data_IF_121915193048
#
_entry.id   IF_121915193048
#
_cell.length_a   1.000
_cell.length_b   1.000
_cell.length_c   1.000
_cell.angle_alpha   90.00
_cell.angle_beta   90.00
_cell.angle_gamma   90.00
#
_symmetry.space_group_name_H-M   'P 1'
#
loop_
_entity.id
_entity.type
_entity.pdbx_description
1 polymer ?
#
# COMPACT_ATOMS: atom_id res chain seq x y z
N UNK A 1 41.92 -8.94 50.32
CA UNK A 1 41.59 -7.94 49.23
C UNK A 1 40.43 -8.12 48.14
N UNK A 2 39.28 -8.61 48.20
CA UNK A 2 38.52 -9.41 47.04
C UNK A 2 37.86 -7.90 46.64
N UNK A 3 37.95 -8.06 45.21
CA UNK A 3 37.36 -7.26 43.87
C UNK A 3 35.99 -8.06 43.80
N UNK A 4 34.79 -7.13 43.74
CA UNK A 4 33.48 -7.52 43.31
C UNK A 4 33.27 -7.80 42.01
N UNK A 5 32.79 -8.40 41.53
CA UNK A 5 32.21 -9.01 40.11
C UNK A 5 31.30 -8.03 40.17
N UNK A 6 31.51 -7.61 38.94
CA UNK A 6 29.82 -6.82 38.55
C UNK A 6 28.94 -7.77 37.74
N UNK A 7 27.71 -7.80 37.64
CA UNK A 7 26.41 -8.50 36.87
C UNK A 7 26.65 -7.94 35.85
N UNK A 8 26.38 -9.17 34.90
CA UNK A 8 26.41 -8.99 33.60
C UNK A 8 24.72 -9.31 33.08
N UNK A 9 24.45 -8.25 32.49
CA UNK A 9 22.82 -7.79 32.13
C UNK A 9 22.66 -8.77 31.29
N UNK A 10 21.57 -9.97 31.73
CA UNK A 10 20.53 -10.81 31.13
C UNK A 10 19.83 -10.10 30.37
N UNK A 11 19.74 -10.64 28.59
CA UNK A 11 19.71 -10.60 27.50
C UNK A 11 18.31 -10.57 27.77
N UNK A 12 17.31 -9.39 26.94
CA UNK A 12 15.76 -9.63 27.25
C UNK A 12 14.88 -11.07 26.72
N UNK A 13 14.78 -11.45 27.52
CA UNK A 13 13.97 -12.56 27.01
C UNK A 13 13.19 -12.67 25.36
N UNK A 14 13.65 -13.49 24.38
CA UNK A 14 12.67 -13.42 23.55
C UNK A 14 11.38 -13.56 23.20
N UNK A 15 10.69 -12.47 22.89
CA UNK A 15 9.17 -12.74 23.10
C UNK A 15 8.82 -13.65 21.97
N UNK A 16 7.66 -14.24 22.53
CA UNK A 16 7.03 -15.39 21.98
C UNK A 16 6.70 -14.98 20.31
N UNK A 17 7.30 -15.46 19.08
CA UNK A 17 7.38 -14.76 17.84
C UNK A 17 5.62 -15.27 17.97
N UNK A 18 4.34 -14.30 17.69
CA UNK A 18 3.35 -13.97 16.88
C UNK A 18 3.67 -14.85 15.34
N UNK A 19 4.34 -15.83 15.20
CA UNK A 19 4.02 -16.71 13.94
C UNK A 19 2.96 -17.58 13.92
N UNK A 20 1.93 -16.55 13.68
CA UNK A 20 0.49 -17.38 12.73
C UNK A 20 1.20 -17.43 11.70
N UNK A 21 1.90 -18.34 11.40
CA UNK A 21 2.29 -18.78 9.57
C UNK A 21 0.96 -19.47 9.14
N UNK A 22 -0.06 -18.82 8.85
CA UNK A 22 -1.11 -19.42 8.11
C UNK A 22 -0.48 -19.98 6.95
N UNK A 23 -1.22 -21.41 6.45
CA UNK A 23 -0.55 -22.33 5.01
C UNK A 23 -0.78 -21.31 4.34
N UNK A 24 -0.49 -21.46 2.44
CA UNK A 24 -0.97 -21.32 1.59
C UNK A 24 -2.37 -21.43 1.17
N UNK A 25 -2.75 -22.03 1.61
CA UNK A 25 -4.24 -22.74 1.25
C UNK A 25 -5.50 -21.73 2.58
N UNK A 26 -4.65 -22.01 3.77
CA UNK A 26 -5.49 -20.80 4.48
C UNK A 26 -5.75 -19.11 4.28
N UNK A 27 -4.42 -18.76 3.71
CA UNK A 27 -4.01 -17.52 3.23
C UNK A 27 -5.43 -17.22 2.00
N UNK A 28 -5.50 -18.15 1.34
CA UNK A 28 -5.87 -18.40 -0.13
C UNK A 28 -7.49 -18.03 0.14
N UNK A 29 -7.96 -18.59 0.89
CA UNK A 29 -9.46 -19.01 1.92
C UNK A 29 -9.63 -18.01 2.32
N UNK A 30 -8.73 -16.66 3.27
CA UNK A 30 -9.12 -15.84 3.79
C UNK A 30 -9.70 -14.78 2.96
N UNK A 31 -8.30 -14.79 1.62
CA UNK A 31 -8.32 -13.83 0.54
C UNK A 31 -9.59 -14.04 -0.02
N UNK A 32 -10.69 -15.14 -0.79
CA UNK A 32 -11.46 -15.59 -0.82
C UNK A 32 -13.08 -14.84 -0.18
N UNK A 33 -12.74 -14.78 1.22
CA UNK A 33 -13.42 -14.19 1.69
C UNK A 33 -13.31 -12.61 1.46
N UNK A 34 -12.12 -11.98 1.78
CA UNK A 34 -12.42 -10.65 1.76
C UNK A 34 -12.79 -10.15 0.18
N UNK A 35 -12.23 -11.44 -0.66
CA UNK A 35 -12.88 -10.56 -1.83
C UNK A 35 -14.64 -10.40 -2.32
N UNK A 36 -15.12 -11.23 -1.37
CA UNK A 36 -16.56 -11.34 -1.44
C UNK A 36 -17.07 -11.26 -2.69
N UNK A 37 -17.80 -10.24 -3.30
CA UNK A 37 -18.43 -10.56 -4.58
C UNK A 37 -17.82 -10.06 -5.46
N UNK A 38 -16.41 -9.45 -4.85
CA UNK A 38 -15.44 -9.48 -6.25
C UNK A 38 -15.07 -10.60 -6.68
N UNK A 39 -14.65 -11.77 -6.04
CA UNK A 39 -14.58 -13.21 -6.33
C UNK A 39 -15.23 -13.75 -7.70
N UNK A 40 -14.32 -13.78 -8.57
CA UNK A 40 -14.92 -14.48 -9.83
C UNK A 40 -15.53 -15.63 -9.79
N UNK A 41 -16.72 -16.34 -10.08
CA UNK A 41 -16.62 -17.97 -10.33
C UNK A 41 -15.38 -19.26 -10.75
N UNK A 42 -15.36 -18.11 -11.66
CA UNK A 42 -13.96 -19.41 -12.29
C UNK A 42 -12.50 -18.31 -12.29
N UNK A 43 -12.30 -18.02 -11.83
CA UNK A 43 -10.57 -17.42 -11.63
C UNK A 43 -9.87 -17.61 -12.66
N UNK A 44 -9.13 -16.79 -13.20
CA UNK A 44 -8.10 -16.73 -14.03
C UNK A 44 -6.60 -17.25 -13.55
N UNK A 45 -6.67 -17.25 -11.98
CA UNK A 45 -5.64 -16.96 -11.05
C UNK A 45 -5.85 -18.57 -9.96
N UNK A 46 -4.47 -18.24 -9.33
CA UNK A 46 -4.96 -18.65 -8.00
C UNK A 46 -3.71 -18.65 -7.09
N UNK A 47 -3.71 -18.86 -5.78
CA UNK A 47 -2.76 -18.19 -4.92
C UNK A 47 -1.84 -19.84 -4.56
N UNK A 48 -0.42 -19.33 -4.87
CA UNK A 48 0.66 -21.21 -4.52
C UNK A 48 1.33 -20.69 -4.37
N UNK A 49 2.37 -21.83 -3.63
CA UNK A 49 3.88 -21.12 -3.27
C UNK A 49 4.47 -21.19 -4.63
N UNK A 50 5.22 -19.61 -4.19
CA UNK A 50 6.54 -19.36 -4.86
C UNK A 50 7.68 -19.79 -5.26
N UNK A 51 8.30 -20.01 -6.36
CA UNK A 51 9.73 -20.97 -6.64
C UNK A 51 10.70 -19.50 -6.79
N UNK A 52 10.43 -18.30 -6.87
CA UNK A 52 10.30 -16.67 -6.72
C UNK A 52 10.84 -16.27 -5.10
N UNK A 53 10.14 -16.58 -4.38
CA UNK A 53 9.68 -16.12 -3.33
C UNK A 53 8.42 -16.18 -2.12
N UNK A 54 8.47 -17.04 -1.29
CA UNK A 54 7.34 -17.14 -0.69
C UNK A 54 6.12 -17.69 -1.24
N UNK A 55 5.00 -17.05 -1.49
CA UNK A 55 3.84 -16.97 -2.51
C UNK A 55 3.68 -16.32 -3.19
N UNK A 56 2.85 -16.29 -4.22
CA UNK A 56 2.39 -15.83 -5.62
C UNK A 56 1.22 -15.94 -6.32
N UNK A 57 1.17 -15.70 -6.87
CA UNK A 57 -0.23 -15.58 -8.44
C UNK A 57 0.08 -16.59 -9.14
N UNK A 58 -0.73 -17.65 -9.54
CA UNK A 58 0.01 -18.18 -10.87
C UNK A 58 -1.38 -18.31 -11.57
N UNK A 59 -1.59 -18.07 -12.83
CA UNK A 59 -2.42 -18.03 -13.93
C UNK A 59 -3.10 -19.93 -14.02
N UNK A 60 -4.21 -19.89 -13.83
CA UNK A 60 -5.24 -21.25 -13.91
C UNK A 60 -5.14 -21.66 -15.47
N UNK A 61 -5.18 -20.66 -16.46
CA UNK A 61 -5.25 -20.72 -17.60
C UNK A 61 -4.37 -19.89 -18.38
N UNK A 62 -4.25 -19.53 -19.68
CA UNK A 62 -3.69 -18.90 -20.61
C UNK A 62 -4.69 -17.80 -20.52
N UNK A 63 -4.02 -16.52 -20.61
CA UNK A 63 -4.90 -15.11 -20.33
C UNK A 63 -3.60 -14.61 -21.34
N UNK A 64 -4.78 -13.15 -21.77
CA UNK A 64 -4.65 -12.94 -23.04
C UNK A 64 -4.14 -11.60 -22.59
N UNK A 65 -3.11 -10.14 -23.05
CA UNK A 65 -3.07 -8.99 -23.01
C UNK A 65 -3.84 -8.50 -23.09
N UNK A 66 -4.11 -7.34 -21.75
CA UNK A 66 -5.55 -6.80 -21.55
C UNK A 66 -6.65 -7.23 -20.76
N UNK A 67 -6.24 -8.49 -20.13
CA UNK A 67 -7.84 -9.33 -20.02
C UNK A 67 -7.38 -8.58 -18.39
N UNK A 68 -8.23 -8.24 -17.69
CA UNK A 68 -8.46 -8.41 -16.39
C UNK A 68 -8.33 -9.49 -15.57
N UNK A 69 -7.15 -9.16 -14.25
CA UNK A 69 -6.89 -10.60 -13.76
C UNK A 69 -8.01 -10.69 -12.23
N UNK A 70 -8.20 -9.09 -11.75
CA UNK A 70 -8.68 -9.09 -10.60
C UNK A 70 -8.65 -8.22 -10.44
N UNK A 71 -9.84 -7.75 -9.29
CA UNK A 71 -10.20 -6.23 -8.78
C UNK A 71 -10.12 -6.41 -7.49
N UNK A 72 -9.71 -5.78 -6.47
CA UNK A 72 -9.55 -5.66 -4.92
C UNK A 72 -10.19 -4.87 -4.31
N UNK A 73 -10.77 -4.80 -3.28
CA UNK A 73 -11.00 -3.87 -2.24
C UNK A 73 -10.08 -3.56 -1.46
N UNK A 74 -9.40 -2.60 -0.73
CA UNK A 74 -8.46 -2.70 0.46
C UNK A 74 -9.30 -2.85 1.70
N UNK A 75 -8.14 -4.07 2.34
CA UNK A 75 -8.50 -4.34 3.57
C UNK A 75 -8.45 -3.10 4.72
N UNK A 76 -7.16 -2.38 4.72
CA UNK A 76 -7.30 -1.24 5.43
C UNK A 76 -6.68 -0.31 4.40
N UNK A 77 -6.67 1.23 4.19
CA UNK A 77 -6.66 1.98 4.11
C UNK A 77 -5.97 3.68 4.67
N UNK A 78 -5.21 4.41 4.52
CA UNK A 78 -5.81 5.93 4.97
C UNK A 78 -4.97 6.73 4.48
N UNK A 79 -4.47 8.14 5.01
CA UNK A 79 -3.61 9.16 4.63
C UNK A 79 -2.21 9.25 4.81
N UNK A 80 -1.53 9.22 3.59
CA UNK A 80 -0.02 9.11 3.86
C UNK A 80 0.46 10.60 4.40
N UNK A 81 -0.54 11.48 4.56
CA UNK A 81 0.15 12.72 5.19
C UNK A 81 1.56 13.52 4.41
N UNK A 82 1.75 13.49 3.61
CA UNK A 82 3.16 13.71 2.57
C UNK A 82 2.95 14.94 2.77
N UNK A 83 4.34 15.73 3.15
CA UNK A 83 4.29 17.31 3.45
C UNK A 83 3.98 18.18 2.18
N UNK A 84 3.67 17.56 0.82
CA UNK A 84 3.38 18.27 -0.21
C UNK A 84 1.93 17.90 -0.09
N UNK A 85 1.07 17.28 0.21
CA UNK A 85 -0.33 16.91 0.21
C UNK A 85 -0.63 18.17 1.22
N UNK A 86 -2.33 18.14 0.44
CA UNK A 86 -3.01 19.22 1.39
C UNK A 86 -3.75 18.59 2.43
N UNK A 87 -3.64 19.20 3.90
CA UNK A 87 -3.82 17.99 5.04
C UNK A 87 -5.37 18.35 5.07
N UNK A 88 -6.01 19.89 4.49
CA UNK A 88 -7.52 19.84 4.70
C UNK A 88 -8.50 19.00 4.03
N UNK A 89 -8.17 17.39 3.41
CA UNK A 89 -8.50 16.36 2.94
C UNK A 89 -9.32 16.26 4.00
N UNK A 90 -10.92 15.40 3.41
CA UNK A 90 -11.25 13.95 4.26
C UNK A 90 -11.21 13.10 4.11
N UNK A 91 -10.45 12.39 5.60
CA UNK A 91 -10.22 11.25 5.35
C UNK A 91 -11.00 10.17 5.24
N UNK A 92 -12.08 10.25 4.89
CA UNK A 92 -13.05 9.33 4.41
C UNK A 92 -13.14 9.21 3.10
N UNK A 93 -13.95 10.86 2.45
CA UNK A 93 -14.07 10.39 1.04
C UNK A 93 -12.90 11.41 -0.10
N UNK A 94 -12.14 11.73 0.68
CA UNK A 94 -10.83 12.00 0.02
C UNK A 94 -11.15 13.64 -0.82
N UNK A 95 -12.61 13.81 -0.56
CA UNK A 95 -12.70 15.36 -1.18
C UNK A 95 -11.84 16.19 -0.09
N UNK A 96 -11.09 17.50 -0.74
CA UNK A 96 -10.91 18.92 -0.17
C UNK A 96 -11.81 19.55 0.90
N UNK A 97 -11.64 19.59 2.00
CA UNK A 97 -12.80 20.58 2.93
C UNK A 97 -12.33 21.64 2.88
N UNK A 98 -13.43 22.53 2.36
CA UNK A 98 -13.65 24.29 1.61
C UNK A 98 -13.09 24.92 2.87
N UNK A 99 -12.42 26.04 2.37
CA UNK A 99 -12.18 26.97 3.89
C UNK A 99 -10.73 27.42 3.43
N UNK A 100 -9.86 27.88 4.10
CA UNK A 100 -8.62 28.62 4.33
C UNK A 100 -7.89 28.25 5.85
N UNK A 101 -8.39 27.62 6.66
CA UNK A 101 -7.82 27.66 7.94
C UNK A 101 -7.93 25.71 7.84
N UNK A 102 -7.03 25.34 8.71
CA UNK A 102 -6.98 24.22 9.18
C UNK A 102 -8.22 23.36 10.62
N UNK A 103 -8.05 23.90 11.33
CA UNK A 103 -9.56 24.57 12.14
C UNK A 103 -11.16 24.39 11.44
N UNK A 104 -11.13 24.95 10.64
CA UNK A 104 -12.59 24.74 10.20
C UNK A 104 -12.60 23.35 9.49
N UNK A 105 -11.29 22.50 8.69
CA UNK A 105 -11.05 21.35 8.37
C UNK A 105 -11.90 20.47 9.51
N UNK A 106 -11.13 20.38 10.71
CA UNK A 106 -11.02 19.52 11.72
C UNK A 106 -12.50 19.25 11.89
N UNK A 107 -13.00 18.08 12.30
CA UNK A 107 -14.13 17.45 13.32
C UNK A 107 -14.33 18.23 14.34
N UNK A 108 -15.46 19.06 14.38
CA UNK A 108 -16.02 19.43 15.20
C UNK A 108 -16.48 18.93 17.12
N UNK A 109 -16.58 17.53 17.10
CA UNK A 109 -16.17 16.76 17.56
C UNK A 109 -14.90 16.74 18.72
N UNK A 110 -13.96 17.65 18.05
CA UNK A 110 -12.72 17.27 18.55
C UNK A 110 -12.09 16.35 18.82
N UNK A 111 -12.16 14.92 17.72
CA UNK A 111 -11.22 14.00 17.56
C UNK A 111 -10.45 14.65 16.27
N UNK A 112 -9.65 15.86 16.12
CA UNK A 112 -8.42 16.10 15.35
C UNK A 112 -8.47 15.62 14.18
N UNK A 113 -9.30 14.95 13.41
CA UNK A 113 -9.53 13.95 11.91
C UNK A 113 -10.26 15.10 10.89
N UNK A 114 -9.56 15.87 10.14
CA UNK A 114 -10.59 16.41 8.94
C UNK A 114 -11.13 15.43 8.15
N UNK A 115 -12.98 16.31 8.65
CA UNK A 115 -13.80 15.37 8.17
C UNK A 115 -14.94 16.45 7.42
N UNK A 116 -15.19 16.12 6.61
CA UNK A 116 -16.08 17.24 5.88
C UNK A 116 -17.69 16.79 6.21
N UNK A 117 -18.60 17.34 6.10
CA UNK A 117 -20.13 17.56 6.62
C UNK A 117 -21.34 16.45 6.30
N UNK A 118 -20.87 15.95 5.02
CA UNK A 118 -21.21 14.63 4.86
C UNK A 118 -21.08 13.45 5.43
N UNK A 119 -19.08 13.19 5.54
CA UNK A 119 -18.67 12.31 6.36
C UNK A 119 -19.04 12.58 8.16
N UNK A 120 -19.34 13.20 8.81
CA UNK A 120 -18.84 13.66 9.66
C UNK A 120 -19.75 12.97 10.77
N UNK A 121 -21.36 12.24 9.86
CA UNK A 121 -22.32 11.68 10.72
C UNK A 121 -22.18 9.75 10.18
N UNK A 122 -21.12 9.83 9.52
CA UNK A 122 -21.33 8.42 8.78
C UNK A 122 -20.93 7.47 10.58
N UNK A 123 -21.08 6.26 9.83
CA UNK A 123 -20.36 5.07 10.87
C UNK A 123 -19.25 5.04 10.85
N UNK A 124 -18.48 5.41 10.14
CA UNK A 124 -17.02 4.77 9.61
C UNK A 124 -16.25 5.45 10.23
N UNK A 125 -16.79 7.44 10.24
CA UNK A 125 -16.11 8.10 11.74
C UNK A 125 -16.84 8.07 12.63
N UNK A 126 -17.83 7.90 12.85
CA UNK A 126 -18.31 7.31 14.39
C UNK A 126 -17.03 6.70 15.34
N UNK A 127 -16.70 5.42 14.82
CA UNK A 127 -15.77 5.01 15.26
C UNK A 127 -14.41 5.71 15.36
N UNK A 128 -13.84 5.92 14.58
CA UNK A 128 -13.13 6.61 14.22
C UNK A 128 -12.71 7.84 15.84
N UNK A 129 -13.81 8.57 15.76
CA UNK A 129 -14.01 9.82 16.20
C UNK A 129 -14.21 9.24 17.90
N UNK A 130 -14.93 8.62 18.27
CA UNK A 130 -15.17 7.94 20.14
C UNK A 130 -13.32 7.62 19.91
N UNK A 131 -13.06 7.17 19.46
CA UNK A 131 -11.55 6.58 19.54
C UNK A 131 -10.22 7.63 19.87
N UNK A 132 -10.31 8.17 18.79
CA UNK A 132 -9.70 9.45 18.87
C UNK A 132 -10.07 10.61 19.99
N UNK A 133 -10.95 11.13 20.25
CA UNK A 133 -11.43 11.65 21.19
C UNK A 133 -10.97 10.81 23.07
N UNK A 134 -11.32 9.53 22.98
CA UNK A 134 -10.74 8.84 24.54
C UNK A 134 -9.07 8.90 24.33
N UNK A 135 -8.66 9.14 22.93
CA UNK A 135 -6.79 9.24 23.08
C UNK A 135 -6.92 10.61 23.08
N UNK A 136 -7.64 11.86 23.71
CA UNK A 136 -7.78 13.14 23.58
C UNK A 136 -6.48 13.83 22.60
N UNK A 137 -7.03 14.05 21.46
CA UNK A 137 -5.58 14.92 20.57
C UNK A 137 -5.30 16.25 21.62
N UNK A 138 -3.66 16.36 21.75
CA UNK A 138 -2.91 17.65 22.13
C UNK A 138 -3.21 18.71 21.38
N UNK A 139 -3.27 18.82 20.01
CA UNK A 139 -3.41 19.83 18.93
C UNK A 139 -4.99 19.89 18.71
N UNK A 140 -5.75 21.16 18.56
CA UNK A 140 -7.14 21.39 18.37
C UNK A 140 -7.40 22.44 16.83
N UNK A 141 -6.44 23.00 16.71
CA UNK A 141 -7.08 24.17 15.64
C UNK A 141 -5.60 23.32 14.45
N UNK A 142 -4.85 23.27 14.73
CA UNK A 142 -3.72 22.68 13.12
C UNK A 142 -4.37 20.73 12.88
N UNK A 143 -4.04 20.21 11.65
CA UNK A 143 -4.11 19.17 11.22
C UNK A 143 -2.95 18.36 11.44
N UNK A 144 -2.68 17.45 12.63
CA UNK A 144 -1.36 16.90 13.32
C UNK A 144 -0.85 15.69 12.26
N UNK A 145 -0.03 16.36 10.95
CA UNK A 145 -0.20 14.77 10.32
C UNK A 145 0.83 13.38 10.34
N UNK A 146 1.32 13.39 11.79
CA UNK A 146 1.23 12.38 12.49
C UNK A 146 0.25 11.35 13.13
N UNK A 147 -1.25 12.17 13.36
CA UNK A 147 -2.03 11.69 13.65
C UNK A 147 -3.01 10.84 12.27
N UNK A 148 -2.84 11.66 11.39
CA UNK A 148 -3.32 11.09 10.38
C UNK A 148 -2.33 10.04 9.75
N UNK A 149 -1.25 9.69 10.08
CA UNK A 149 -0.62 8.49 9.45
C UNK A 149 -0.63 7.45 10.16
N UNK A 150 -1.16 7.29 11.41
CA UNK A 150 -1.48 6.42 12.25
C UNK A 150 -2.72 5.95 11.82
N UNK A 151 -3.73 6.50 11.33
CA UNK A 151 -4.74 6.40 11.20
C UNK A 151 -5.36 5.19 10.01
N UNK A 152 -4.40 5.01 9.41
CA UNK A 152 -4.40 3.58 8.12
C UNK A 152 -4.17 2.32 9.11
N UNK A 153 -3.46 2.69 10.43
CA UNK A 153 -2.83 1.50 10.84
C UNK A 153 -4.01 1.13 12.09
N UNK A 154 -4.20 2.64 13.00
CA UNK A 154 -5.37 2.20 13.82
C UNK A 154 -7.12 2.02 13.43
N UNK A 155 -7.11 1.96 11.98
CA UNK A 155 -8.58 0.63 10.96
C UNK A 155 -8.36 -0.55 11.25
N UNK A 156 -7.31 -1.24 11.72
CA UNK A 156 -7.01 -2.73 12.30
C UNK A 156 -7.96 -3.15 13.44
N UNK A 157 -8.25 -1.77 14.35
CA UNK A 157 -9.54 -2.35 15.25
C UNK A 157 -10.73 -2.55 14.98
N UNK A 158 -11.10 -2.29 13.87
CA UNK A 158 -12.41 -1.96 13.14
C UNK A 158 -12.24 -3.24 12.14
N UNK A 159 -11.24 -3.88 12.10
CA UNK A 159 -11.69 -5.28 11.15
C UNK A 159 -12.13 -6.54 12.23
N UNK A 160 -13.18 -7.19 11.30
CA UNK A 160 -13.94 -8.21 11.82
C UNK A 160 -12.78 -9.34 12.19
N UNK A 161 -13.21 -10.52 12.63
CA UNK A 161 -12.62 -11.73 13.06
C UNK A 161 -11.74 -11.99 11.82
N UNK A 162 -12.46 -12.40 10.18
CA UNK A 162 -11.52 -13.36 9.38
C UNK A 162 -10.93 -11.93 8.70
N UNK A 163 -11.01 -10.55 8.62
CA UNK A 163 -10.34 -9.79 8.43
C UNK A 163 -8.84 -9.35 8.80
N UNK A 164 -9.03 -9.74 10.34
CA UNK A 164 -8.17 -9.82 10.81
C UNK A 164 -6.60 -11.05 11.16
N UNK A 165 -7.19 -12.17 10.89
CA UNK A 165 -6.68 -13.24 10.57
C UNK A 165 -5.75 -13.20 9.01
N UNK A 166 -6.68 -12.11 8.16
CA UNK A 166 -5.86 -11.99 6.85
C UNK A 166 -4.86 -11.50 7.04
N UNK A 167 -5.00 -10.27 7.83
CA UNK A 167 -3.76 -9.05 8.46
C UNK A 167 -3.06 -10.40 8.83
N UNK A 168 -3.12 -11.00 9.81
CA UNK A 168 -2.08 -11.59 10.56
C UNK A 168 -1.46 -13.02 9.67
N UNK A 169 -2.13 -13.24 8.31
CA UNK A 169 -1.47 -13.91 7.19
C UNK A 169 -0.59 -13.82 6.22
N UNK A 170 -0.62 -12.25 6.55
CA UNK A 170 0.20 -11.55 5.54
C UNK A 170 1.61 -11.29 5.94
N UNK A 171 2.65 -10.97 5.18
CA UNK A 171 4.00 -11.44 5.20
C UNK A 171 3.93 -9.57 5.64
N UNK A 172 4.57 -10.03 7.03
CA UNK A 172 4.91 -9.16 7.93
C UNK A 172 6.34 -8.77 8.18
N UNK A 173 7.39 -7.93 7.63
CA UNK A 173 8.83 -8.05 7.60
C UNK A 173 8.94 -6.95 8.57
N UNK A 174 9.39 -7.72 9.94
CA UNK A 174 10.06 -6.69 11.33
C UNK A 174 10.75 -5.80 11.03
N UNK A 175 10.90 -4.58 11.41
CA UNK A 175 11.85 -3.86 11.19
C UNK A 175 11.45 -2.65 12.83
N UNK A 176 12.85 -2.90 14.07
CA UNK A 176 12.68 -1.78 14.93
C UNK A 176 12.58 -0.94 15.24
N UNK A 177 12.35 -0.23 13.56
CA UNK A 177 11.94 1.54 13.41
C UNK A 177 10.94 1.73 13.22
N UNK A 178 9.84 0.83 12.53
CA UNK A 178 8.62 1.38 12.90
C UNK A 178 7.71 1.42 14.17
N UNK A 179 8.16 0.35 15.50
CA UNK A 179 7.62 1.07 16.14
C UNK A 179 8.15 2.59 16.41
N UNK A 180 9.14 3.20 16.18
CA UNK A 180 9.25 5.13 16.15
C UNK A 180 7.77 5.55 16.11
N UNK A 181 6.91 5.05 14.35
CA UNK A 181 6.17 5.44 13.76
C UNK A 181 4.58 5.81 15.21
N UNK A 182 4.51 4.78 15.80
CA UNK A 182 3.53 4.27 17.09
C UNK A 182 3.74 5.58 18.47
N UNK A 183 4.93 5.45 18.29
CA UNK A 183 5.63 6.57 19.31
C UNK A 183 5.33 7.41 18.98
N UNK A 184 5.92 8.18 17.53
CA UNK A 184 5.47 9.54 17.10
C UNK A 184 3.96 9.63 17.43
N UNK A 185 3.10 8.90 16.95
CA UNK A 185 1.88 8.75 16.97
C UNK A 185 1.27 9.08 18.33
N UNK A 186 1.78 8.15 19.41
CA UNK A 186 1.24 8.73 21.04
C UNK A 186 1.86 9.69 21.18
N UNK A 187 2.55 10.60 20.90
CA UNK A 187 3.33 11.86 21.45
C UNK A 187 1.56 12.89 20.82
N UNK A 188 1.01 12.12 20.33
CA UNK A 188 -0.11 13.49 19.69
C UNK A 188 -1.17 13.43 20.58
N UNK A 189 -1.48 12.46 21.39
CA UNK A 189 -2.49 11.94 22.35
C UNK A 189 -2.17 12.07 23.96
N UNK A 190 -2.94 12.56 24.32
CA UNK A 190 -2.50 12.59 26.37
C UNK A 190 -2.66 11.39 26.88
N UNK A 191 -4.33 10.32 26.14
CA UNK A 191 -4.26 9.09 26.93
C UNK A 191 -4.02 7.95 25.65
N UNK A 192 -3.01 8.07 24.75
CA UNK A 192 -2.71 6.81 24.10
C UNK A 192 -2.41 5.72 24.50
N UNK A 193 -3.10 4.52 24.13
CA UNK A 193 -2.88 3.22 24.85
C UNK A 193 -1.34 2.89 24.64
N UNK A 194 -1.03 2.07 26.04
CA UNK A 194 -0.07 1.43 26.04
C UNK A 194 0.08 0.18 26.57
N UNK A 195 -1.37 -0.40 26.47
CA UNK A 195 -1.42 -1.89 26.84
C UNK A 195 -0.32 -2.49 25.59
N UNK A 196 0.40 -3.82 26.35
CA UNK A 196 1.27 -4.37 25.21
C UNK A 196 0.27 -5.18 24.05
N UNK A 197 -0.42 -5.47 24.03
CA UNK A 197 -0.93 -6.67 23.17
C UNK A 197 -1.72 -5.61 22.05
N UNK A 198 -2.47 -4.11 22.29
CA UNK A 198 -2.36 -3.13 21.12
C UNK A 198 -1.21 -3.01 20.86
N UNK A 199 -0.23 -2.66 21.25
CA UNK A 199 1.39 -2.27 20.78
C UNK A 199 1.83 -3.06 19.82
N UNK A 200 1.33 -4.16 20.18
CA UNK A 200 1.61 -5.59 19.44
C UNK A 200 1.07 -5.83 17.96
N UNK A 201 -0.73 -5.36 18.60
CA UNK A 201 -1.55 -4.87 17.40
C UNK A 201 -0.93 -4.19 16.51
N UNK A 202 -0.65 -2.99 16.72
CA UNK A 202 -0.36 -1.80 15.68
C UNK A 202 0.90 -2.05 15.17
N UNK A 203 1.97 -2.83 15.65
CA UNK A 203 2.99 -3.09 15.28
C UNK A 203 3.44 -4.02 14.05
N UNK A 204 2.51 -5.03 14.45
CA UNK A 204 2.01 -6.45 13.40
C UNK A 204 1.18 -5.44 11.83
N UNK A 205 0.61 -4.49 12.43
CA UNK A 205 -0.18 -3.99 11.26
C UNK A 205 0.66 -2.95 10.42
N UNK A 206 1.67 -2.24 11.37
CA UNK A 206 2.56 -1.06 10.22
C UNK A 206 4.16 -2.23 9.63
N UNK A 207 4.08 -3.53 9.82
CA UNK A 207 4.92 -4.26 9.27
C UNK A 207 4.27 -5.25 8.37
N UNK A 208 2.95 -5.27 8.30
CA UNK A 208 2.56 -5.58 6.62
C UNK A 208 2.32 -4.25 5.80
N UNK A 209 1.87 -3.16 6.47
CA UNK A 209 1.94 -1.93 5.80
C UNK A 209 3.30 -2.00 5.23
N UNK A 210 4.25 -1.63 5.62
CA UNK A 210 5.84 -1.18 5.15
C UNK A 210 6.26 -2.66 4.01
N UNK A 211 5.90 -3.65 4.05
CA UNK A 211 6.04 -4.77 3.25
C UNK A 211 5.14 -4.72 2.11
N UNK A 212 4.02 -4.77 2.12
CA UNK A 212 3.20 -4.77 1.19
C UNK A 212 1.88 -3.98 0.35
N UNK A 213 1.76 -3.02 1.61
CA UNK A 213 1.24 -1.62 1.37
C UNK A 213 1.65 -0.85 -0.53
N UNK A 214 0.42 -0.56 -0.97
CA UNK A 214 0.24 0.50 -2.47
C UNK A 214 0.35 1.73 -1.71
N UNK A 215 1.06 2.63 -2.90
CA UNK A 215 0.76 4.31 -2.86
C UNK A 215 -0.35 4.27 -3.73
N UNK A 216 -1.86 4.30 -3.35
CA UNK A 216 -2.91 4.14 -4.04
C UNK A 216 -3.87 6.04 -4.48
N UNK A 217 -3.75 6.21 -5.71
CA UNK A 217 -4.49 7.70 -6.43
C UNK A 217 -6.25 7.68 -5.90
N UNK A 218 -5.99 8.79 -5.56
CA UNK A 218 -7.69 9.24 -5.56
C UNK A 218 -7.66 11.11 -6.30
N UNK A 219 -8.68 11.02 -6.66
CA UNK A 219 -9.43 12.07 -7.64
C UNK A 219 -10.74 12.35 -7.05
N UNK A 220 -11.32 13.43 -6.75
CA UNK A 220 -12.22 13.73 -5.80
C UNK A 220 -12.36 15.43 -6.34
N UNK A 221 -13.63 16.12 -7.21
CA UNK A 221 -13.35 17.11 -7.64
C UNK A 221 -12.00 18.24 -7.76
N UNK A 222 -11.39 17.04 -8.61
CA UNK A 222 -10.25 18.33 -9.17
C UNK A 222 -9.19 17.71 -7.89
N UNK A 223 -9.62 17.55 -6.83
CA UNK A 223 -8.34 17.55 -5.99
C UNK A 223 -7.76 15.99 -5.60
N UNK A 224 -6.02 15.70 -5.96
CA UNK A 224 -5.88 14.95 -5.70
C UNK A 224 -4.77 14.15 -4.48
N UNK A 225 -5.26 12.92 -4.06
CA UNK A 225 -4.85 12.51 -2.96
C UNK A 225 -4.03 11.43 -3.31
N UNK A 226 -2.60 11.18 -2.55
CA UNK A 226 -2.18 9.79 -1.72
C UNK A 226 -2.75 8.92 -0.75
N UNK A 227 -2.99 8.04 -1.36
CA UNK A 227 -3.83 7.33 -0.05
C UNK A 227 -2.31 6.06 0.20
N UNK A 228 -2.62 5.17 1.35
CA UNK A 228 -1.65 4.04 1.45
C UNK A 228 -2.82 2.85 1.60
N UNK A 229 -2.90 1.87 1.17
CA UNK A 229 -3.72 0.87 1.11
C UNK A 229 -3.33 -0.53 1.16
N UNK A 230 -3.52 -1.44 1.89
CA UNK A 230 -3.07 -3.00 1.59
C UNK A 230 -4.05 -3.57 0.72
N UNK A 231 -4.18 -4.66 -0.09
CA UNK A 231 -4.57 -5.30 -0.62
C UNK A 231 -3.81 -6.92 -0.48
N UNK A 232 -4.26 -7.05 0.24
CA UNK A 232 -3.74 -8.94 0.45
C UNK A 232 -3.63 -9.54 -0.71
N UNK A 233 -4.51 -9.97 -1.80
CA UNK A 233 -4.00 -10.34 -3.19
C UNK A 233 -2.99 -9.89 -3.80
N UNK A 234 -3.45 -8.63 -4.42
CA UNK A 234 -2.36 -7.63 -4.85
C UNK A 234 -0.99 -7.98 -4.10
N UNK A 235 -0.57 -7.85 -3.00
CA UNK A 235 0.54 -7.85 -2.33
C UNK A 235 1.17 -9.43 -2.68
N UNK A 236 0.49 -10.78 -3.30
CA UNK A 236 1.15 -11.28 -3.32
C UNK A 236 1.60 -11.59 -4.44
N UNK A 237 1.73 -10.73 -5.47
CA UNK A 237 2.22 -10.37 -6.85
C UNK A 237 3.94 -10.53 -6.67
N UNK A 238 4.49 -11.12 -7.04
CA UNK A 238 5.78 -11.05 -6.73
C UNK A 238 6.63 -10.20 -7.89
N UNK A 239 7.45 -9.69 -7.58
CA UNK A 239 8.72 -8.61 -8.35
C UNK A 239 9.91 -9.55 -9.97
N UNK A 240 9.10 -8.93 -10.82
CA UNK A 240 9.93 -8.79 -11.71
C UNK A 240 10.38 -7.68 -12.63
N UNK A 241 11.47 -7.57 -13.01
CA UNK A 241 11.75 -6.22 -14.08
C UNK A 241 11.41 -6.20 -14.92
N UNK A 242 10.92 -7.32 -16.24
CA UNK A 242 10.06 -7.35 -16.89
C UNK A 242 8.42 -8.08 -16.49
N UNK A 243 8.14 -7.18 -16.06
CA UNK A 243 6.61 -8.49 -14.92
C UNK A 243 4.98 -8.49 -16.12
N UNK A 244 4.76 -9.26 -16.30
CA UNK A 244 3.54 -9.74 -17.07
C UNK A 244 2.42 -9.10 -16.88
N UNK A 245 2.09 -8.40 -15.40
CA UNK A 245 0.80 -7.73 -15.31
C UNK A 245 1.25 -5.86 -14.84
N UNK A 246 0.25 -5.16 -14.29
CA UNK A 246 0.49 -3.91 -14.40
C UNK A 246 -1.32 -3.45 -13.87
N UNK A 247 -0.99 -2.63 -12.89
CA UNK A 247 -2.31 -2.55 -11.79
C UNK A 247 -3.09 -0.82 -12.05
N UNK A 248 -4.20 -0.24 -11.97
CA UNK A 248 -4.50 1.02 -11.54
C UNK A 248 -5.24 1.07 -10.52
N UNK A 249 -5.15 2.46 -9.79
CA UNK A 249 -6.51 2.62 -8.83
C UNK A 249 -7.42 3.16 -9.02
N UNK A 250 -8.75 2.45 -8.61
CA UNK A 250 -10.34 3.51 -8.52
C UNK A 250 -10.86 3.63 -7.47
N UNK A 251 -10.71 5.51 -7.17
CA UNK A 251 -10.85 6.15 -5.88
C UNK A 251 -10.02 6.11 -5.04
N UNK A 252 -8.95 5.08 -5.38
CA UNK A 252 -8.02 4.92 -4.18
C UNK A 252 -8.21 3.98 -3.20
N UNK A 253 -9.33 3.59 -3.34
CA UNK A 253 -9.51 1.88 -2.20
C UNK A 253 -10.09 0.47 -3.17
N UNK A 254 -9.71 0.93 -4.35
CA UNK A 254 -9.75 -0.10 -5.19
C UNK A 254 -8.66 -0.15 -6.10
N UNK A 255 -8.04 -1.39 -5.88
CA UNK A 255 -6.53 -1.93 -7.04
C UNK A 255 -7.47 -3.21 -7.98
N UNK A 256 -7.14 -2.45 -9.33
CA UNK A 256 -7.26 -3.55 -10.78
C UNK A 256 -6.41 -4.15 -11.58
N UNK A 257 -5.80 -5.14 -11.18
CA UNK A 257 -4.62 -6.02 -12.34
C UNK A 257 -5.00 -6.41 -13.12
N UNK A 258 -4.27 -5.93 -14.39
CA UNK A 258 -4.53 -6.19 -15.59
C UNK A 258 -3.40 -7.45 -16.53
N UNK A 259 -3.25 -8.07 -17.29
CA UNK A 259 -2.22 -8.70 -17.56
C UNK A 259 -1.35 -7.58 -18.59
N UNK A 260 -0.38 -7.62 -18.70
CA UNK A 260 -0.22 -6.52 -19.82
C UNK A 260 1.08 -7.34 -21.05
N UNK A 261 0.75 -8.36 -21.02
CA UNK A 261 1.32 -9.71 -22.13
C UNK A 261 0.61 -10.43 -22.06
N UNK A 262 0.66 -12.08 -23.15
CA UNK A 262 0.07 -13.33 -22.67
C UNK A 262 0.69 -13.98 -21.48
N UNK A 263 -0.18 -14.75 -20.94
CA UNK A 263 0.23 -15.16 -19.67
C UNK A 263 -0.11 -16.43 -20.10
N UNK A 264 0.84 -17.41 -19.90
CA UNK A 264 0.41 -19.18 -20.15
C UNK A 264 -0.24 -19.47 -19.14
N UNK A 265 -0.83 -20.66 -19.22
CA UNK A 265 -1.57 -21.56 -17.78
C UNK A 265 -0.48 -21.92 -17.47
N UNK A 266 -0.36 -21.67 -15.68
CA UNK A 266 0.50 -22.62 -14.73
C UNK A 266 2.29 -20.90 -14.76
N UNK A 267 1.59 -19.88 -15.47
CA UNK A 267 3.17 -18.88 -15.23
C UNK A 267 2.19 -18.11 -14.15
N UNK A 268 3.58 -17.77 -13.10
CA UNK A 268 3.28 -16.45 -12.31
C UNK A 268 3.06 -15.46 -12.73
N UNK A 269 2.07 -14.66 -11.98
CA UNK A 269 1.53 -13.25 -12.48
C UNK A 269 2.54 -12.67 -11.34
N UNK A 270 2.96 -11.50 -12.48
CA UNK A 270 4.39 -10.41 -11.20
C UNK A 270 4.33 -9.31 -11.48
N UNK A 271 4.44 -8.33 -11.00
CA UNK A 271 4.17 -6.93 -11.25
C UNK A 271 5.60 -6.60 -11.17
N UNK A 272 6.10 -5.50 -11.45
CA UNK A 272 7.55 -4.06 -10.97
C UNK A 272 7.58 -3.52 -9.66
N UNK A 273 7.96 -3.63 -8.81
CA UNK A 273 8.19 -2.91 -7.36
C UNK A 273 9.13 -1.61 -7.55
N UNK A 274 9.97 -1.58 -8.87
CA UNK A 274 10.90 -0.59 -9.02
C UNK A 274 10.00 0.14 -10.37
N UNK A 275 10.92 1.27 -10.53
CA UNK A 275 10.38 2.17 -11.45
C UNK A 275 11.36 0.99 -12.93
N UNK A 276 10.39 1.01 -14.09
CA UNK A 276 10.73 0.19 -14.98
C UNK A 276 12.31 0.85 -15.47
N UNK A 277 12.44 2.06 -15.96
CA UNK A 277 13.23 2.47 -16.64
C UNK A 277 14.85 2.87 -16.14
N UNK A 278 14.69 3.22 -14.15
CA UNK A 278 15.73 2.63 -13.77
C UNK A 278 16.64 1.57 -14.01
N UNK A 279 18.27 2.06 -14.20
CA UNK A 279 19.38 0.76 -14.42
C UNK A 279 19.09 -0.27 -13.41
N UNK A 280 19.97 -1.17 -14.40
CA UNK A 280 19.97 -2.54 -13.17
C UNK A 280 20.60 -2.38 -12.03
N UNK A 281 21.64 -1.16 -11.59
CA UNK A 281 22.16 -1.38 -10.54
C UNK A 281 21.20 -0.51 -9.59
N UNK A 282 20.48 0.39 -10.12
CA UNK A 282 19.46 1.07 -9.27
C UNK A 282 18.47 0.01 -8.83
N UNK A 283 17.74 -0.31 -9.60
CA UNK A 283 16.76 -1.48 -9.65
C UNK A 283 17.19 -2.36 -8.41
N UNK A 284 18.07 -2.97 -8.42
CA UNK A 284 19.03 -3.96 -7.46
C UNK A 284 18.97 -3.03 -5.74
N UNK A 285 19.77 -2.03 -5.82
CA UNK A 285 19.86 -1.49 -4.61
C UNK A 285 18.65 -1.17 -4.03
N UNK A 286 17.41 -0.63 -4.74
CA UNK A 286 16.36 -0.03 -4.03
C UNK A 286 15.39 -1.39 -3.62
N UNK A 287 15.44 -2.53 -4.76
CA UNK A 287 14.87 -3.79 -4.07
C UNK A 287 15.56 -4.46 -2.96
N UNK A 288 17.31 -4.59 -2.60
CA UNK A 288 17.82 -4.54 -1.22
C UNK A 288 17.45 -4.05 -0.79
N UNK A 289 17.23 -2.23 -0.51
CA UNK A 289 16.87 -1.68 0.76
C UNK A 289 15.67 -1.52 1.25
N UNK A 290 14.60 -1.93 -0.02
CA UNK A 290 13.81 -1.35 0.83
C UNK A 290 12.25 -3.08 0.63
N UNK A 291 12.96 -4.35 -0.13
CA UNK A 291 12.22 -5.25 0.44
C UNK A 291 13.27 -5.97 0.33
N UNK A 292 13.97 -6.10 0.80
CA UNK A 292 15.34 -7.05 1.32
C UNK A 292 15.71 -8.49 0.05
N UNK A 293 15.51 -8.03 -1.10
CA UNK A 293 16.23 -9.18 -1.69
C UNK A 293 17.32 -8.42 -3.29
N UNK A 294 17.99 -9.46 -4.15
CA UNK A 294 18.25 -8.94 -5.21
C UNK A 294 18.00 -9.74 -6.36
N UNK A 295 17.38 -8.95 -7.21
CA UNK A 295 16.09 -9.58 -8.28
C UNK A 295 17.35 -10.55 -9.23
N UNK A 296 17.16 -11.70 -9.53
CA UNK A 296 17.47 -12.38 -10.66
C UNK A 296 17.19 -12.69 -11.79
N UNK A 297 16.09 -12.11 -12.06
CA UNK A 297 15.50 -12.06 -12.83
C UNK A 297 15.82 -11.52 -14.56
N UNK A 298 15.54 -12.53 -16.10
CA UNK A 298 16.20 -12.35 -17.17
C UNK A 298 17.07 -10.90 -17.62
N UNK A 299 15.78 -10.00 -17.27
CA UNK A 299 16.87 -9.00 -17.41
C UNK A 299 17.68 -7.81 -16.39
N UNK A 300 17.73 -8.69 -15.24
CA UNK A 300 19.32 -8.19 -14.44
C UNK A 300 20.19 -9.59 -14.30
N UNK A 301 19.85 -9.96 -15.25
CA UNK A 301 21.06 -11.26 -15.52
C UNK A 301 21.73 -10.67 -17.06
N UNK A 302 20.82 -10.31 -17.62
CA UNK A 302 20.98 -10.00 -19.08
C UNK A 302 22.59 -8.84 -18.77
N UNK A 303 23.98 -8.67 -19.39
CA UNK A 303 24.98 -7.83 -19.56
C UNK A 303 24.50 -6.67 -20.13
N UNK A 304 23.68 -7.01 -21.52
CA UNK A 304 23.75 -5.82 -22.46
C UNK A 304 22.81 -4.72 -22.42
N UNK A 305 22.03 -4.84 -20.99
CA UNK A 305 21.12 -4.19 -20.28
C UNK A 305 21.71 -3.00 -19.42
N UNK A 306 23.05 -2.78 -19.46
CA UNK A 306 23.46 -2.06 -18.46
C UNK A 306 23.67 -0.72 -18.92
N UNK A 307 23.75 -0.10 -20.31
CA UNK A 307 23.79 0.62 -21.18
C UNK A 307 22.94 1.21 -21.91
N UNK A 308 22.08 2.11 -22.15
CA UNK A 308 21.39 3.61 -23.16
C UNK A 308 20.82 2.88 -24.01
N UNK A 309 20.81 1.85 -24.66
CA UNK A 309 20.00 0.86 -25.45
C UNK A 309 18.80 0.62 -25.40
N UNK A 310 18.74 0.19 -23.89
CA UNK A 310 17.35 -0.15 -23.34
C UNK A 310 16.24 1.00 -22.89
N UNK A 311 16.74 2.34 -22.75
CA UNK A 311 15.77 3.12 -23.05
C UNK A 311 14.69 2.99 -24.56
N UNK A 312 15.30 3.15 -25.42
CA UNK A 312 14.74 2.78 -26.71
C UNK A 312 13.47 2.01 -26.50
N UNK A 313 13.86 0.41 -26.50
CA UNK A 313 13.16 -0.59 -26.92
C UNK A 313 11.87 -0.70 -25.72
N UNK A 314 12.51 -0.58 -24.01
CA UNK A 314 11.61 -0.60 -23.00
C UNK A 314 10.71 0.69 -23.04
N UNK A 315 11.00 1.82 -23.89
CA UNK A 315 10.09 2.93 -23.90
C UNK A 315 8.92 2.22 -25.22
N UNK A 316 9.06 1.60 -25.72
CA UNK A 316 8.06 0.97 -26.87
C UNK A 316 7.42 -0.17 -25.87
N UNK A 317 7.81 -1.22 -25.23
CA UNK A 317 7.11 -2.29 -24.85
C UNK A 317 6.43 -1.11 -23.71
N UNK A 318 6.99 -0.27 -22.95
CA UNK A 318 6.37 0.65 -21.70
C UNK A 318 5.19 1.18 -22.31
N UNK A 319 5.51 1.79 -23.61
CA UNK A 319 4.31 2.70 -24.25
C UNK A 319 2.99 1.90 -24.57
N UNK A 320 3.49 0.22 -24.81
CA UNK A 320 2.47 -0.84 -25.02
C UNK A 320 1.71 -0.81 -23.58
N UNK A 321 2.27 -1.07 -22.31
CA UNK A 321 1.65 -1.21 -21.21
C UNK A 321 1.25 -0.18 -20.53
N UNK A 322 1.12 1.19 -20.66
CA UNK A 322 0.66 2.27 -20.88
C UNK A 322 -1.28 2.22 -21.54
N UNK A 323 -0.45 1.71 -22.69
CA UNK A 323 -2.19 2.28 -23.65
C UNK A 323 -3.00 0.67 -23.57
N UNK A 324 -2.28 -0.26 -23.01
CA UNK A 324 -3.10 -1.31 -22.50
C UNK A 324 -4.12 -0.99 -21.01
N UNK A 325 -3.04 -0.57 -20.03
CA UNK A 325 -3.65 -0.63 -18.55
C UNK A 325 -4.65 0.60 -19.26
N UNK A 326 -4.46 1.92 -19.94
CA UNK A 326 -5.43 3.16 -20.15
C UNK A 326 -6.91 2.67 -20.88
N UNK A 327 -6.58 1.23 -21.67
CA UNK A 327 -7.72 0.39 -22.22
C UNK A 327 -8.74 0.12 -21.25
N UNK A 328 -8.09 -0.83 -20.26
CA UNK A 328 -8.73 -1.56 -19.42
C UNK A 328 -9.25 -0.55 -18.30
N UNK A 329 -8.79 0.44 -18.35
CA UNK A 329 -9.29 1.68 -17.32
C UNK A 329 -10.49 2.20 -18.34
N UNK A 330 -10.21 2.37 -19.35
CA UNK A 330 -11.70 3.08 -20.39
C UNK A 330 -12.61 2.06 -20.34
N UNK A 331 -12.61 0.59 -20.73
CA UNK A 331 -13.58 -0.75 -20.43
C UNK A 331 -14.08 -0.65 -18.75
N UNK A 332 -13.62 -0.46 -18.02
CA UNK A 332 -13.98 -0.21 -17.22
C UNK A 332 -14.83 0.89 -16.49
N UNK A 333 -14.86 1.73 -16.90
CA UNK A 333 -15.58 3.01 -16.57
C UNK A 333 -16.36 3.16 -17.73
N UNK A 334 -16.24 2.41 -18.97
CA UNK A 334 -17.78 2.27 -20.04
C UNK A 334 -19.06 1.45 -19.71
N UNK A 335 -18.50 0.26 -18.79
CA UNK A 335 -19.65 -0.27 -18.28
C UNK A 335 -20.29 0.30 -16.98
N UNK A 336 -19.43 1.10 -16.67
CA UNK A 336 -20.47 1.87 -15.23
C UNK A 336 -21.09 3.32 -15.77
N UNK A 337 -20.30 3.77 -16.68
CA UNK A 337 -21.15 4.54 -18.07
C UNK A 337 -22.71 4.48 -18.50
N UNK A 338 -22.70 3.10 -18.83
CA UNK A 338 -23.88 2.26 -19.44
C UNK A 338 -24.96 2.25 -18.12
N UNK A 339 -24.78 2.42 -16.93
CA UNK A 339 -25.67 2.07 -15.25
C UNK A 339 -26.30 4.13 -15.23
N UNK A 340 -25.26 4.85 -15.69
CA UNK A 340 -25.62 6.41 -15.36
C UNK A 340 -25.58 7.22 -16.66
N UNK A 341 -26.67 7.67 -17.09
CA UNK A 341 -26.36 8.33 -18.10
C UNK A 341 -25.86 10.00 -18.08
N UNK A 342 -25.43 10.45 -19.31
CA UNK A 342 -25.08 12.01 -19.68
C UNK A 342 -23.74 12.79 -18.76
N UNK A 343 -22.22 12.67 -19.33
CA UNK A 343 -21.61 14.16 -20.10
C UNK A 343 -20.51 13.85 -19.84
N UNK A 344 -19.66 13.90 -21.28
CA UNK A 344 -18.30 13.16 -22.11
C UNK A 344 -17.30 14.09 -21.25
N UNK A 345 -16.19 13.08 -21.07
CA UNK A 345 -15.21 13.90 -20.77
C UNK A 345 -14.17 14.87 -21.77
N UNK A 346 -13.62 15.73 -20.86
CA UNK A 346 -13.20 16.36 -21.55
C UNK A 346 -11.14 16.36 -21.40
N UNK A 347 -10.76 16.46 -22.93
CA UNK A 347 -9.59 15.68 -23.36
C UNK A 347 -7.87 16.33 -22.58
N UNK A 348 -8.49 17.34 -21.48
CA UNK A 348 -7.31 17.88 -20.61
C UNK A 348 -6.19 17.18 -19.26
N UNK A 349 -6.54 15.80 -19.20
CA UNK A 349 -6.17 14.98 -18.01
C UNK A 349 -4.85 14.40 -18.50
N UNK A 350 -4.88 13.96 -19.52
CA UNK A 350 -3.81 12.92 -19.97
C UNK A 350 -2.38 13.15 -20.09
N UNK A 351 -2.04 14.25 -20.36
CA UNK A 351 -0.59 15.07 -20.63
C UNK A 351 0.24 14.70 -19.08
N UNK A 352 -0.44 14.90 -17.94
CA UNK A 352 -0.07 14.92 -16.71
C UNK A 352 0.68 13.29 -16.16
N UNK A 353 -0.15 12.30 -16.45
CA UNK A 353 0.16 10.78 -16.13
C UNK A 353 0.92 10.29 -17.03
N UNK A 354 1.97 11.36 -17.98
CA UNK A 354 3.10 11.08 -18.46
C UNK A 354 4.75 11.26 -17.70
N UNK A 355 4.19 12.25 -17.44
CA UNK A 355 5.26 13.09 -16.38
C UNK A 355 5.48 12.49 -14.87
N UNK A 356 4.45 11.58 -14.47
CA UNK A 356 4.64 10.92 -12.75
C UNK A 356 4.85 10.13 -12.76
N UNK A 357 5.09 9.19 -14.19
CA UNK A 357 6.10 7.56 -13.93
C UNK A 357 7.48 8.47 -14.00
N UNK A 358 7.77 9.55 -14.82
CA UNK A 358 9.24 10.00 -14.02
C UNK A 358 9.74 10.44 -12.87
N UNK A 359 8.26 11.04 -11.79
CA UNK A 359 8.76 11.85 -10.90
C UNK A 359 8.53 11.18 -9.16
N UNK A 360 7.22 9.97 -9.16
CA UNK A 360 7.15 9.57 -8.31
C UNK A 360 8.03 8.45 -7.47
N UNK A 361 9.76 8.74 -6.84
CA UNK A 361 9.38 8.27 -5.69
C UNK A 361 11.07 8.93 -5.11
N UNK A 362 10.75 10.05 -4.49
CA UNK A 362 11.89 10.70 -3.78
C UNK A 362 11.49 10.55 -2.51
N UNK A 363 11.80 10.08 -1.17
CA UNK A 363 12.19 10.22 0.01
C UNK A 363 12.53 9.09 0.89
N UNK A 364 13.99 8.35 0.99
CA UNK A 364 14.53 7.41 1.68
C UNK A 364 14.82 8.86 2.47
N UNK A 365 14.29 8.80 3.90
CA UNK A 365 15.16 9.35 4.64
C UNK A 365 16.76 9.29 5.08
N UNK A 366 17.69 9.98 4.66
CA UNK A 366 19.23 9.86 5.00
C UNK A 366 19.30 9.77 6.48
N UNK A 367 19.09 8.57 7.09
CA UNK A 367 19.56 8.86 8.81
C UNK A 367 20.42 7.30 8.40
N UNK A 368 21.24 7.36 7.59
CA UNK A 368 22.30 5.80 7.73
C UNK A 368 23.22 6.32 7.05
N UNK A 369 24.22 7.34 7.42
CA UNK A 369 25.55 7.15 7.47
C UNK A 369 26.03 6.33 8.29
N UNK A 370 26.20 5.32 7.67
CA UNK A 370 26.94 4.27 8.12
C UNK A 370 28.17 4.56 7.51
N UNK A 371 29.19 4.83 8.19
CA UNK A 371 30.79 4.59 7.53
C UNK A 371 31.18 3.04 7.40
N UNK A 372 31.26 2.51 6.48
CA UNK A 372 32.11 1.41 6.48
C UNK A 372 33.28 1.35 7.26
N UNK A 373 33.57 0.07 8.26
CA UNK A 373 34.76 -0.07 8.44
C UNK A 373 35.83 -0.48 6.91
N UNK A 374 37.19 0.10 7.69
CA UNK A 374 38.19 -0.33 6.58
C UNK A 374 38.59 -1.65 6.66
#
# INVERSE_FOLDING_TARGET
MSTPSTPVPEEPRSSNQMTISASTQELADLIDIHLGELRPQDPSWRVADSPISGRGIFATREIAPGEELFREHTLLVGPTAHRSTNLRTCTLCYRLIPGSTDSAALCPAGCGLPVCSECRDSSRHDLECKLFRKWKPLESQRIEPRALRILSVVRCFFLDEAARKLLYAMQANMDRYYMKEVQRAADCFKHFPREQDMLDYFYRTICAFNTNAFEARSNVDGHEVLVRALFPLAGLLNHQCTPNAAHHFENGETIVVCATERIPAGAEITMSYAKLLWSTLARKIFLGMTKHFICKCVRCQDPTVSLFVSILYFSAWMRHCIAIVEKCHRNSSVDRATKMSTQGPTRRGLSTEIQYWEDAHFQIRPHNTFMFPK
#
